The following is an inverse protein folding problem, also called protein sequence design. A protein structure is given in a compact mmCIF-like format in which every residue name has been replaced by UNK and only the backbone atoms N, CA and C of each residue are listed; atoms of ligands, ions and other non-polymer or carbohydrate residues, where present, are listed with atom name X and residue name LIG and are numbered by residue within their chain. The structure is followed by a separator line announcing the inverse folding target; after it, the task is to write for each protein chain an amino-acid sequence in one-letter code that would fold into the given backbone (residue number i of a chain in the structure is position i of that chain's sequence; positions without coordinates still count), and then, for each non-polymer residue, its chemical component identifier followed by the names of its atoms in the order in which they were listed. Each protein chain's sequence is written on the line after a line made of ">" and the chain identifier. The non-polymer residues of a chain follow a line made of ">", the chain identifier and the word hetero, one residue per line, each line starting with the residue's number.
data_IF_579362408796
#
_entry.id   IF_579362408796
#
_cell.length_a   1.000
_cell.length_b   1.000
_cell.length_c   1.000
_cell.angle_alpha   90.00
_cell.angle_beta   90.00
_cell.angle_gamma   90.00
#
_symmetry.space_group_name_H-M   'P 1'
#
loop_
_entity.id
_entity.type
_entity.pdbx_description
1 polymer ?
#
# COMPACT_ATOMS: atom_id res chain seq x y z
N UNK A 1 28.32 9.39 15.83
CA UNK A 1 27.20 8.65 14.84
C UNK A 1 26.33 9.70 14.50
N UNK A 2 26.13 9.76 13.56
CA UNK A 2 25.59 10.77 12.85
C UNK A 2 23.69 10.02 13.19
N UNK A 3 22.80 11.26 13.09
CA UNK A 3 21.69 10.86 13.68
C UNK A 3 21.28 10.41 11.83
N UNK A 4 20.34 9.02 11.93
CA UNK A 4 19.50 8.95 10.69
C UNK A 4 18.77 9.70 10.09
N UNK A 5 18.73 11.03 9.29
CA UNK A 5 18.32 11.66 9.26
C UNK A 5 16.43 11.37 8.05
N UNK A 6 16.78 10.23 7.92
CA UNK A 6 15.60 9.53 7.07
C UNK A 6 15.47 7.92 7.41
N UNK A 7 14.46 7.58 7.77
CA UNK A 7 14.04 6.47 7.87
C UNK A 7 13.98 5.54 6.55
N UNK A 8 13.81 5.94 5.59
CA UNK A 8 14.26 4.66 4.30
C UNK A 8 15.50 4.54 3.74
N UNK A 9 15.64 3.33 4.11
CA UNK A 9 16.98 2.38 3.69
C UNK A 9 17.04 2.29 2.32
N UNK A 10 18.54 2.44 2.44
CA UNK A 10 19.14 1.94 1.21
C UNK A 10 20.18 1.41 1.35
N UNK A 11 19.99 0.26 1.38
CA UNK A 11 21.36 -0.64 1.86
C UNK A 11 21.61 -1.04 0.57
N UNK A 12 21.08 -1.10 -0.71
CA UNK A 12 21.86 -1.58 -2.11
C UNK A 12 21.31 0.16 -3.10
N UNK A 13 21.68 0.07 -4.15
CA UNK A 13 21.55 0.68 -5.26
C UNK A 13 20.47 -0.01 -6.20
N UNK A 14 19.15 0.67 -6.29
CA UNK A 14 18.01 0.40 -7.08
C UNK A 14 18.26 0.30 -8.61
N UNK A 15 18.88 0.79 -8.81
CA UNK A 15 19.66 1.20 -10.66
C UNK A 15 20.44 -0.49 -10.63
N UNK A 16 21.69 -0.52 -9.87
CA UNK A 16 22.37 -1.91 -9.97
C UNK A 16 21.41 -3.56 -9.66
N UNK A 17 19.92 -3.05 -8.68
CA UNK A 17 19.34 -4.78 -9.03
C UNK A 17 18.58 -4.59 -9.96
N UNK A 18 17.81 -3.13 -10.73
CA UNK A 18 16.75 -3.01 -11.85
C UNK A 18 17.50 -3.66 -12.93
N UNK A 19 19.03 -3.62 -12.77
CA UNK A 19 20.08 -4.43 -14.14
C UNK A 19 19.95 -5.74 -14.19
N UNK A 20 20.32 -6.36 -13.15
CA UNK A 20 20.27 -7.64 -12.69
C UNK A 20 18.86 -8.14 -12.88
N UNK A 21 18.07 -7.54 -12.33
CA UNK A 21 16.28 -8.22 -12.71
C UNK A 21 16.14 -8.11 -14.06
N UNK A 22 15.99 -7.32 -14.40
CA UNK A 22 15.77 -6.73 -15.87
C UNK A 22 16.52 -8.26 -16.75
N UNK A 23 17.79 -8.71 -16.98
CA UNK A 23 18.39 -9.58 -17.77
C UNK A 23 17.53 -11.00 -17.17
N UNK A 24 17.04 -11.02 -15.81
CA UNK A 24 16.79 -12.35 -15.30
C UNK A 24 15.04 -12.62 -15.74
N UNK A 25 14.68 -11.45 -16.22
CA UNK A 25 13.23 -11.12 -16.58
C UNK A 25 13.31 -11.75 -18.11
N UNK A 26 14.22 -11.28 -19.17
CA UNK A 26 14.06 -11.33 -20.53
C UNK A 26 14.40 -13.08 -20.39
N UNK A 27 14.94 -13.94 -19.52
CA UNK A 27 15.59 -15.13 -19.58
C UNK A 27 14.17 -16.09 -18.98
N UNK A 28 12.97 -15.37 -18.63
CA UNK A 28 12.19 -16.22 -17.71
C UNK A 28 10.97 -15.94 -18.15
N UNK A 29 10.71 -17.12 -18.54
CA UNK A 29 9.05 -17.53 -19.27
C UNK A 29 7.98 -17.19 -18.13
N UNK A 30 7.35 -16.55 -18.12
CA UNK A 30 6.34 -15.68 -17.38
C UNK A 30 5.06 -16.28 -18.21
N UNK A 31 4.15 -16.83 -17.36
CA UNK A 31 2.99 -17.36 -17.82
C UNK A 31 1.70 -15.58 -17.42
N UNK A 32 1.40 -15.63 -18.51
CA UNK A 32 0.52 -13.91 -18.96
C UNK A 32 -1.09 -14.51 -18.88
N UNK A 33 -1.85 -14.54 -17.96
CA UNK A 33 -3.16 -14.69 -17.62
C UNK A 33 -4.10 -13.30 -17.64
N UNK A 34 -4.53 -13.70 -19.38
CA UNK A 34 -5.58 -12.52 -19.83
C UNK A 34 -7.07 -12.82 -18.86
N UNK A 35 -7.48 -11.63 -18.09
CA UNK A 35 -8.91 -11.88 -17.95
C UNK A 35 -9.78 -10.31 -17.84
N UNK A 36 -11.04 -10.49 -17.75
CA UNK A 36 -11.87 -8.71 -18.19
C UNK A 36 -11.37 -8.25 -16.92
N UNK A 37 -11.73 -7.39 -17.27
CA UNK A 37 -11.76 -6.04 -15.73
C UNK A 37 -12.48 -6.16 -14.79
N UNK A 38 -14.05 -7.12 -15.10
CA UNK A 38 -15.00 -7.26 -13.85
C UNK A 38 -14.09 -8.48 -13.59
N UNK A 39 -14.02 -9.26 -14.04
CA UNK A 39 -13.24 -10.66 -13.64
C UNK A 39 -12.01 -10.33 -12.73
N UNK A 40 -11.29 -9.60 -13.37
CA UNK A 40 -9.32 -9.12 -12.50
C UNK A 40 -10.01 -8.47 -11.11
N UNK A 41 -10.90 -7.98 -10.75
CA UNK A 41 -11.72 -7.06 -9.69
C UNK A 41 -12.19 -7.75 -8.89
N UNK A 42 -13.01 -9.17 -9.12
CA UNK A 42 -13.69 -10.10 -8.46
C UNK A 42 -12.64 -11.16 -8.11
N UNK A 43 -11.66 -11.48 -8.74
CA UNK A 43 -10.76 -12.22 -8.02
C UNK A 43 -9.28 -11.70 -7.51
N UNK A 44 -9.10 -10.49 -7.73
CA UNK A 44 -8.27 -9.75 -6.23
C UNK A 44 -9.24 -9.74 -4.89
N UNK A 45 -10.86 -9.47 -5.24
CA UNK A 45 -11.72 -9.59 -3.59
C UNK A 45 -11.50 -10.95 -3.21
N UNK A 46 -11.87 -11.75 -4.02
CA UNK A 46 -11.72 -13.09 -3.72
C UNK A 46 -10.16 -13.76 -2.67
N UNK A 47 -9.25 -13.57 -3.31
CA UNK A 47 -8.18 -13.61 -3.14
C UNK A 47 -7.71 -12.77 -1.81
N UNK A 48 -8.22 -11.35 -1.36
CA UNK A 48 -8.10 -10.85 0.00
C UNK A 48 -8.77 -11.61 1.03
N UNK A 49 -10.48 -11.94 0.62
CA UNK A 49 -11.37 -12.60 1.64
C UNK A 49 -10.89 -13.81 1.95
N UNK A 50 -10.38 -14.50 1.09
CA UNK A 50 -9.71 -15.63 1.31
C UNK A 50 -8.24 -15.66 2.45
N UNK A 51 -7.61 -14.57 2.09
CA UNK A 51 -6.51 -14.37 3.23
C UNK A 51 -7.02 -13.20 4.47
N UNK A 52 -7.94 -12.99 4.34
CA UNK A 52 -8.05 -12.16 5.07
C UNK A 52 -9.13 -13.47 6.10
N UNK A 53 -9.60 -14.42 5.82
CA UNK A 53 -10.29 -15.34 6.77
C UNK A 53 -9.33 -16.77 6.94
N UNK A 54 -8.52 -16.67 6.22
CA UNK A 54 -7.16 -17.96 6.61
C UNK A 54 -6.45 -17.19 7.81
N UNK A 55 -5.98 -15.60 7.71
CA UNK A 55 -5.30 -14.93 8.70
C UNK A 55 -6.06 -14.37 9.87
N UNK A 56 -6.84 -14.36 9.87
CA UNK A 56 -7.82 -13.96 11.24
C UNK A 56 -7.21 -12.81 11.80
N UNK A 57 -6.33 -11.90 11.19
CA UNK A 57 -5.44 -11.04 12.03
C UNK A 57 -3.92 -11.07 12.77
N UNK A 58 -3.69 -12.27 12.08
CA UNK A 58 -2.60 -12.68 12.88
C UNK A 58 -1.07 -11.85 12.04
N UNK A 59 -0.90 -11.82 11.07
CA UNK A 59 -0.18 -11.93 10.05
C UNK A 59 1.40 -10.61 10.19
N UNK A 60 0.24 -9.62 10.41
CA UNK A 60 0.69 -8.58 10.42
C UNK A 60 1.18 -7.90 11.69
N UNK A 61 2.56 -7.56 11.58
CA UNK A 61 3.15 -6.92 12.73
C UNK A 61 2.70 -5.62 12.77
N UNK A 62 2.74 -4.91 13.94
CA UNK A 62 2.16 -3.01 14.39
C UNK A 62 3.65 -2.71 13.84
N UNK A 63 2.97 -1.69 13.13
CA UNK A 63 3.61 -0.73 11.62
C UNK A 63 4.26 0.45 12.85
N UNK A 64 5.18 0.50 13.62
CA UNK A 64 5.21 1.60 14.56
C UNK A 64 6.57 2.40 14.02
N UNK A 65 7.55 2.41 13.00
CA UNK A 65 7.83 2.92 11.99
C UNK A 65 7.09 3.94 11.23
N UNK A 66 6.02 4.12 10.95
CA UNK A 66 5.26 4.87 9.92
C UNK A 66 5.10 6.46 10.28
N UNK A 67 5.09 6.32 11.90
CA UNK A 67 5.51 8.10 12.55
C UNK A 67 7.05 8.58 11.98
N UNK A 68 7.65 7.58 12.21
CA UNK A 68 9.30 8.46 12.12
C UNK A 68 9.01 8.23 10.40
N UNK A 69 8.50 7.67 9.47
CA UNK A 69 8.71 7.89 8.34
C UNK A 69 7.87 8.73 7.80
N UNK A 70 6.72 8.74 8.44
CA UNK A 70 5.57 10.07 7.96
C UNK A 70 5.82 11.03 9.59
N UNK A 71 6.36 11.76 9.61
CA UNK A 71 6.43 12.26 10.93
C UNK A 71 4.79 13.74 10.97
N UNK A 72 4.82 13.74 9.68
CA UNK A 72 3.48 14.67 9.89
C UNK A 72 2.25 13.91 10.59
N UNK A 73 1.90 13.14 10.51
CA UNK A 73 0.64 12.11 11.19
C UNK A 73 1.30 12.42 12.68
N UNK A 74 2.26 13.05 13.02
CA UNK A 74 2.10 13.39 14.69
C UNK A 74 1.23 14.77 14.89
N UNK A 75 1.53 15.60 13.66
CA UNK A 75 0.37 16.64 14.06
C UNK A 75 -0.79 17.04 13.55
N UNK A 76 -1.02 15.84 13.01
CA UNK A 76 -2.41 15.73 12.10
C UNK A 76 -3.78 15.36 13.16
N UNK A 77 -4.58 15.76 12.92
CA UNK A 77 -5.68 15.71 13.63
C UNK A 77 -6.93 14.91 13.64
N UNK A 78 -7.43 14.90 12.33
CA UNK A 78 -8.19 13.96 11.46
C UNK A 78 -7.27 12.87 10.10
N UNK A 79 -6.74 11.98 10.36
CA UNK A 79 -6.12 10.66 9.52
C UNK A 79 -7.18 10.31 8.57
N UNK A 80 -7.20 9.49 7.63
CA UNK A 80 -7.91 8.40 6.86
C UNK A 80 -6.87 7.16 6.37
N UNK A 81 -6.87 6.29 6.94
CA UNK A 81 -6.27 5.03 6.82
C UNK A 81 -7.20 4.15 5.60
N UNK A 82 -6.88 3.82 4.33
CA UNK A 82 -7.31 3.36 3.37
C UNK A 82 -6.54 2.05 3.20
N UNK A 83 -7.60 0.71 3.04
CA UNK A 83 -6.97 -0.76 3.07
C UNK A 83 -6.07 -0.95 4.26
N UNK A 84 -7.41 -0.62 5.35
CA UNK A 84 -6.80 -0.52 7.06
C UNK A 84 -6.21 -2.26 7.44
N UNK A 85 -7.18 -3.01 6.67
CA UNK A 85 -7.14 -4.23 7.43
C UNK A 85 -7.50 -4.47 8.53
N UNK A 86 -6.81 -4.95 9.47
CA UNK A 86 -7.22 -4.95 11.33
C UNK A 86 -6.29 -4.28 12.00
N UNK A 87 -6.00 -3.27 11.16
CA UNK A 87 -5.52 -2.37 12.28
C UNK A 87 -3.97 -2.29 12.49
N UNK A 88 -3.16 -3.03 11.74
CA UNK A 88 -1.96 -2.88 12.08
C UNK A 88 -0.62 -1.34 11.85
N UNK A 89 -1.37 -0.29 11.42
CA UNK A 89 -0.39 0.79 11.42
C UNK A 89 -1.63 1.52 12.21
N UNK A 90 -3.09 1.51 11.49
CA UNK A 90 -3.50 2.60 12.75
C UNK A 90 -3.54 2.64 14.05
N UNK A 91 -3.51 0.92 15.28
CA UNK A 91 -3.32 1.36 15.98
C UNK A 91 -2.01 1.70 17.07
N UNK A 92 -0.78 1.63 16.68
CA UNK A 92 0.20 2.39 16.82
C UNK A 92 -0.10 3.91 16.85
N UNK A 93 -0.69 4.25 15.80
CA UNK A 93 -0.40 5.67 15.38
C UNK A 93 -1.67 6.44 16.86
N UNK A 94 -2.54 6.11 16.54
CA UNK A 94 -3.43 6.56 17.76
C UNK A 94 -2.72 6.73 18.90
N UNK A 95 -1.85 5.23 19.69
CA UNK A 95 -1.25 5.21 21.04
C UNK A 95 -0.43 6.63 21.13
N UNK A 96 0.46 6.83 20.30
CA UNK A 96 1.34 7.53 19.99
C UNK A 96 0.91 8.93 19.66
N UNK A 97 -0.14 9.36 18.96
CA UNK A 97 -0.82 10.40 19.00
C UNK A 97 -2.29 10.90 19.49
N UNK A 98 -1.76 11.17 20.93
CA UNK A 98 -3.57 11.55 21.31
C UNK A 98 -4.37 12.33 20.84
N UNK A 99 -4.31 13.05 20.09
CA UNK A 99 -5.08 13.75 19.14
C UNK A 99 -5.78 13.81 18.55
N UNK A 100 -5.27 12.65 17.47
CA UNK A 100 -5.49 11.96 16.44
C UNK A 100 -6.91 10.83 16.42
N UNK A 101 -7.88 11.67 15.45
CA UNK A 101 -8.88 10.77 15.45
C UNK A 101 -8.77 10.34 13.82
N UNK A 102 -9.00 8.99 14.13
CA UNK A 102 -9.49 8.16 12.90
C UNK A 102 -10.17 7.75 12.07
N UNK A 103 -10.18 7.69 10.62
CA UNK A 103 -11.38 6.90 9.86
C UNK A 103 -10.35 5.76 9.10
N UNK A 104 -11.22 4.62 9.48
CA UNK A 104 -10.35 3.82 8.71
C UNK A 104 -11.26 2.84 7.87
N UNK A 105 -10.97 2.25 6.73
CA UNK A 105 -11.62 1.38 5.91
C UNK A 105 -10.84 0.16 5.08
N UNK A 106 -11.49 -0.70 4.58
CA UNK A 106 -11.31 -1.86 4.30
C UNK A 106 -11.98 -2.62 3.18
N UNK A 107 -12.18 -2.84 2.38
CA UNK A 107 -13.01 -3.65 1.06
C UNK A 107 -13.06 -4.95 1.93
N UNK A 108 -13.14 -5.57 3.04
CA UNK A 108 -13.79 -6.92 3.49
C UNK A 108 -13.90 -6.49 4.93
N UNK A 109 -15.34 -6.75 5.43
CA UNK A 109 -16.18 -6.99 6.35
C UNK A 109 -15.62 -7.59 7.27
N UNK A 110 -14.39 -8.89 7.28
CA UNK A 110 -14.37 -9.63 7.85
C UNK A 110 -12.81 -8.97 8.76
N UNK A 111 -12.24 -8.18 8.28
CA UNK A 111 -10.79 -7.44 8.69
C UNK A 111 -11.54 -6.35 9.48
N UNK A 112 -12.85 -5.57 8.95
CA UNK A 112 -13.24 -4.83 9.79
C UNK A 112 -13.65 -5.23 11.16
N UNK A 113 -14.59 -6.21 11.25
CA UNK A 113 -15.09 -6.88 12.47
C UNK A 113 -14.24 -7.02 13.40
N UNK A 114 -13.13 -7.94 12.92
CA UNK A 114 -11.77 -8.27 13.75
C UNK A 114 -10.69 -6.78 14.07
N UNK A 115 -10.89 -5.93 13.60
CA UNK A 115 -10.44 -4.43 13.77
C UNK A 115 -11.09 -4.17 15.12
N UNK A 116 -12.77 -3.93 14.86
CA UNK A 116 -13.20 -3.60 15.85
C UNK A 116 -13.27 -4.17 17.24
N UNK A 117 -13.20 -5.39 17.23
CA UNK A 117 -13.41 -6.75 17.92
C UNK A 117 -12.10 -6.52 18.86
N UNK A 118 -11.08 -5.67 18.37
CA UNK A 118 -9.36 -5.35 19.01
C UNK A 118 -9.75 -4.66 20.01
N UNK A 119 -9.03 -5.30 21.57
CA UNK A 119 -8.86 -4.45 22.75
C UNK A 119 -8.44 -3.04 22.57
N UNK A 120 -8.03 -2.95 21.77
CA UNK A 120 -7.36 -1.30 21.41
C UNK A 120 -8.39 -0.03 20.47
N UNK A 121 -9.33 -1.09 20.09
CA UNK A 121 -10.30 0.07 19.72
C UNK A 121 -11.11 1.01 20.20
N UNK A 122 -11.43 1.83 20.25
CA UNK A 122 -12.08 3.03 20.40
C UNK A 122 -12.89 3.81 19.86
N UNK A 123 -14.19 3.68 20.01
CA UNK A 123 -14.63 4.32 19.15
C UNK A 123 -15.29 6.03 19.04
N UNK A 124 -14.28 6.53 20.01
CA UNK A 124 -14.20 8.09 20.16
C UNK A 124 -13.23 8.37 19.73
N UNK A 125 -12.38 7.66 19.22
CA UNK A 125 -11.16 8.09 18.35
C UNK A 125 -10.42 7.53 16.97
N UNK A 126 -11.41 6.26 16.52
CA UNK A 126 -11.64 5.78 15.27
C UNK A 126 -12.87 4.88 14.70
N UNK A 127 -13.07 5.65 13.50
CA UNK A 127 -14.49 5.30 13.03
C UNK A 127 -14.13 4.17 12.04
N UNK A 128 -14.67 3.13 12.09
CA UNK A 128 -13.78 1.68 11.11
C UNK A 128 -14.82 1.09 10.71
N UNK A 129 -14.92 1.37 9.36
CA UNK A 129 -16.43 1.18 8.33
C UNK A 129 -16.04 0.40 7.02
N UNK A 130 -16.41 -0.93 6.31
CA UNK A 130 -16.02 -1.47 5.07
C UNK A 130 -16.23 -0.31 3.96
N UNK A 131 -15.65 -0.30 3.17
CA UNK A 131 -15.15 0.47 2.06
C UNK A 131 -14.46 -0.17 0.53
N UNK A 132 -15.18 0.22 -0.56
CA UNK A 132 -14.51 -0.54 -1.38
C UNK A 132 -13.92 0.69 -2.33
N UNK A 133 -12.93 0.65 -2.59
CA UNK A 133 -12.61 1.93 -2.90
C UNK A 133 -12.66 1.92 -4.54
N UNK A 134 -12.71 0.43 -4.82
CA UNK A 134 -13.16 0.45 -6.79
C UNK A 134 -14.45 0.89 -6.86
N UNK A 135 -15.89 0.26 -6.20
CA UNK A 135 -16.82 0.10 -6.58
C UNK A 135 -17.83 1.62 -5.89
N UNK A 136 -17.43 2.36 -4.83
CA UNK A 136 -17.71 2.89 -3.70
C UNK A 136 -17.67 4.20 -4.04
N UNK A 137 -18.51 5.22 -4.22
CA UNK A 137 -18.56 6.39 -5.24
C UNK A 137 -17.47 7.45 -4.06
N UNK A 138 -17.75 7.22 -2.92
CA UNK A 138 -16.72 7.89 -1.91
C UNK A 138 -15.68 7.05 -1.18
N UNK A 139 -15.29 7.75 -0.42
CA UNK A 139 -14.21 6.72 0.70
C UNK A 139 -14.38 6.80 2.26
N UNK A 140 -15.95 7.24 2.39
CA UNK A 140 -16.70 7.03 3.71
C UNK A 140 -16.20 8.87 4.54
N UNK A 141 -15.49 9.46 3.82
CA UNK A 141 -15.38 10.68 4.83
C UNK A 141 -16.09 11.74 4.15
N UNK A 142 -16.31 13.47 4.27
CA UNK A 142 -16.77 14.44 3.61
C UNK A 142 -15.55 14.77 2.61
N UNK A 143 -15.80 15.46 1.70
CA UNK A 143 -14.78 16.58 0.78
C UNK A 143 -14.25 17.33 1.44
N UNK A 144 -12.61 17.72 1.69
CA UNK A 144 -11.69 18.69 2.27
C UNK A 144 -11.63 18.24 4.18
N UNK A 145 -12.29 16.92 4.24
CA UNK A 145 -12.31 16.94 5.68
C UNK A 145 -10.95 16.10 6.57
N UNK A 146 -9.86 15.67 5.77
CA UNK A 146 -9.00 15.16 6.46
C UNK A 146 -7.80 15.99 6.20
N UNK A 147 -6.74 15.42 7.28
CA UNK A 147 -5.11 16.13 7.08
C UNK A 147 -4.42 15.22 5.96
N UNK A 148 -4.49 14.19 6.59
CA UNK A 148 -3.39 13.25 6.09
C UNK A 148 -4.32 12.01 5.56
N UNK A 149 -4.08 11.37 4.48
CA UNK A 149 -4.58 10.23 3.88
C UNK A 149 -3.10 9.08 4.26
N UNK A 150 -3.61 7.96 4.58
CA UNK A 150 -2.50 6.76 4.71
C UNK A 150 -2.36 6.02 3.81
N UNK A 151 -2.26 5.22 2.98
CA UNK A 151 -2.46 4.72 1.75
C UNK A 151 -1.19 3.92 1.87
N UNK A 152 -1.59 2.70 2.56
CA UNK A 152 -0.24 1.63 2.95
C UNK A 152 -0.23 0.07 2.39
N UNK A 153 0.55 -0.42 1.24
CA UNK A 153 0.06 -1.68 0.55
C UNK A 153 -1.57 -2.07 0.70
N UNK A 154 -1.94 -0.88 -0.36
CA UNK A 154 -3.52 -1.16 -0.60
C UNK A 154 -3.22 -0.55 -2.15
N UNK A 155 -2.84 0.36 -2.40
CA UNK A 155 -3.06 0.28 -3.94
C UNK A 155 -2.66 -0.42 -5.03
N UNK A 156 -1.53 -1.36 -4.76
CA UNK A 156 -1.01 -2.60 -5.28
C UNK A 156 -1.65 -3.63 -5.21
N UNK A 157 -2.81 -3.72 -4.35
CA UNK A 157 -4.11 -4.73 -4.35
C UNK A 157 -5.22 -4.27 -5.55
N UNK A 158 -4.98 -3.28 -6.08
CA UNK A 158 -5.99 -2.90 -6.72
C UNK A 158 -5.99 -2.76 -8.44
N UNK A 159 -6.85 -2.95 -8.97
CA UNK A 159 -6.52 -3.12 -10.97
C UNK A 159 -6.38 -1.36 -11.07
N UNK A 160 -5.15 -1.70 -11.93
CA UNK A 160 -4.52 -0.20 -12.03
C UNK A 160 -5.45 0.22 -12.76
N UNK A 161 -5.94 0.13 -13.65
CA UNK A 161 -7.54 0.69 -14.33
C UNK A 161 -8.08 1.57 -13.46
N UNK A 162 -8.17 1.07 -12.32
CA UNK A 162 -8.94 1.82 -11.07
C UNK A 162 -8.12 2.72 -10.20
N UNK A 163 -6.72 2.84 -10.58
CA UNK A 163 -6.03 4.01 -9.97
C UNK A 163 -6.43 5.43 -9.68
N UNK A 164 -6.81 6.09 -11.25
CA UNK A 164 -6.94 7.13 -11.71
C UNK A 164 -8.18 7.45 -10.52
N UNK A 165 -9.08 6.41 -10.55
CA UNK A 165 -10.52 6.93 -10.09
C UNK A 165 -10.18 6.61 -8.42
N UNK A 166 -9.89 5.91 -7.72
CA UNK A 166 -9.48 5.92 -6.45
C UNK A 166 -9.09 7.35 -5.72
N UNK A 167 -7.54 7.83 -6.43
CA UNK A 167 -6.71 8.90 -6.30
C UNK A 167 -7.65 10.28 -6.42
N UNK A 168 -8.48 10.07 -7.48
CA UNK A 168 -9.71 11.08 -7.35
C UNK A 168 -10.30 11.46 -6.11
N UNK A 169 -10.85 10.24 -5.48
CA UNK A 169 -11.90 10.15 -4.41
C UNK A 169 -10.31 10.40 -3.11
N UNK A 170 -9.04 10.27 -3.00
CA UNK A 170 -8.36 10.54 -2.35
C UNK A 170 -8.12 12.40 -2.48
N UNK A 171 -8.12 12.28 -3.25
CA UNK A 171 -7.91 14.11 -3.70
C UNK A 171 -9.31 14.69 -3.27
N UNK A 172 -10.55 14.61 -3.57
CA UNK A 172 -11.59 14.82 -2.62
C UNK A 172 -11.91 15.10 -1.30
N UNK A 173 -11.28 13.59 -0.45
CA UNK A 173 -11.10 13.82 0.94
C UNK A 173 -10.15 14.60 1.80
N UNK A 174 -9.12 15.27 0.60
CA UNK A 174 -8.18 15.42 1.41
C UNK A 174 -8.59 17.14 1.74
N UNK A 175 -8.27 17.87 2.88
CA UNK A 175 -8.01 19.45 2.73
C UNK A 175 -7.40 19.69 1.99
N UNK A 176 -7.54 21.04 1.55
CA UNK A 176 -6.22 22.21 0.98
C UNK A 176 -5.34 22.12 1.87
N UNK A 177 -4.00 21.97 1.09
CA UNK A 177 -2.64 21.33 1.66
C UNK A 177 -2.49 19.73 2.33
N UNK A 178 -3.43 19.45 2.57
CA UNK A 178 -3.58 18.33 3.11
C UNK A 178 -2.53 16.69 2.40
N UNK A 179 -2.06 15.48 2.93
CA UNK A 179 -1.09 15.00 2.97
C UNK A 179 -1.13 13.67 2.18
N UNK A 180 -0.75 13.10 1.14
CA UNK A 180 -0.48 11.69 0.87
C UNK A 180 0.21 11.15 1.34
N UNK A 181 0.32 9.97 2.50
CA UNK A 181 1.31 8.85 2.92
C UNK A 181 1.26 7.95 1.91
N UNK A 182 2.20 7.88 1.21
CA UNK A 182 2.21 6.30 0.58
C UNK A 182 3.44 5.92 1.05
N UNK A 183 2.95 4.21 1.00
CA UNK A 183 4.35 3.15 0.64
C UNK A 183 3.28 2.10 0.25
N UNK A 184 4.15 1.59 -0.37
CA UNK A 184 3.67 0.20 -1.57
C UNK A 184 4.71 -0.74 -1.91
N UNK A 185 4.49 -1.57 -2.75
CA UNK A 185 5.72 -2.27 -3.55
C UNK A 185 6.53 -1.48 -4.74
N UNK A 186 7.24 -1.63 -4.58
CA UNK A 186 8.20 -0.74 -5.42
C UNK A 186 9.14 -2.15 -6.96
N UNK A 187 9.07 -1.71 -8.38
CA UNK A 187 9.65 -2.59 -8.84
C UNK A 187 10.87 -3.18 -8.96
N UNK A 188 10.85 -4.49 -8.86
CA UNK A 188 12.08 -5.61 -9.30
C UNK A 188 12.15 -5.84 -7.28
N UNK A 189 11.23 -5.30 -6.32
CA UNK A 189 11.38 -6.19 -5.34
C UNK A 189 10.97 -7.64 -5.99
N UNK A 190 11.55 -8.34 -4.45
CA UNK A 190 11.75 -9.72 -4.36
C UNK A 190 10.24 -10.44 -4.46
N UNK A 191 9.36 -10.34 -3.76
CA UNK A 191 7.56 -10.72 -4.49
C UNK A 191 7.65 -10.47 -5.83
N UNK A 192 7.75 -9.68 -6.24
CA UNK A 192 7.76 -9.60 -8.10
C UNK A 192 8.57 -10.99 -8.80
N UNK A 193 9.96 -10.35 -8.30
CA UNK A 193 10.80 -11.44 -9.14
C UNK A 193 10.74 -13.08 -8.72
N UNK A 194 9.77 -13.45 -7.19
CA UNK A 194 9.71 -14.89 -7.42
C UNK A 194 7.90 -14.63 -7.49
N UNK A 195 7.01 -14.11 -7.97
CA UNK A 195 5.77 -14.22 -8.94
C UNK A 195 6.22 -14.98 -10.54
N UNK A 196 5.58 -16.01 -10.82
CA UNK A 196 5.55 -17.17 -11.91
C UNK A 196 4.58 -16.80 -12.92
N UNK A 197 3.86 -15.99 -12.27
CA UNK A 197 2.35 -15.88 -13.01
C UNK A 197 1.66 -13.94 -12.93
N UNK A 198 1.36 -13.55 -14.03
CA UNK A 198 0.86 -12.18 -14.34
C UNK A 198 -0.23 -12.70 -14.52
N UNK A 199 -1.09 -11.52 -14.10
CA UNK A 199 -2.72 -11.57 -14.53
C UNK A 199 -2.66 -10.06 -15.39
N UNK A 200 -3.12 -9.75 -16.59
CA UNK A 200 -3.70 -8.75 -17.46
C UNK A 200 -4.87 -8.39 -17.63
N UNK A 201 -5.88 -7.44 -17.71
CA UNK A 201 -6.79 -7.16 -18.68
C UNK A 201 -6.50 -6.40 -19.78
N UNK A 202 -5.25 -5.98 -20.19
CA UNK A 202 -5.08 -5.55 -21.52
C UNK A 202 -3.96 -6.44 -22.23
N UNK A 203 -3.94 -6.06 -23.27
CA UNK A 203 -2.48 -6.86 -23.98
C UNK A 203 -1.27 -6.42 -23.88
N UNK A 204 -1.23 -5.01 -23.13
CA UNK A 204 -0.37 -4.27 -22.85
C UNK A 204 0.65 -4.92 -21.10
N UNK A 205 1.79 -5.32 -21.59
CA UNK A 205 2.18 -5.74 -19.78
C UNK A 205 2.63 -4.30 -19.37
N UNK A 206 1.97 -3.52 -19.23
CA UNK A 206 2.06 -2.55 -18.28
C UNK A 206 1.11 -2.40 -17.15
N UNK A 207 0.16 -2.69 -16.89
CA UNK A 207 -1.03 -2.45 -16.26
C UNK A 207 -0.88 -4.30 -15.26
N UNK A 208 -0.32 -4.75 -15.49
CA UNK A 208 -0.08 -6.61 -14.94
C UNK A 208 -0.15 -6.63 -13.25
N UNK A 209 -0.68 -7.00 -12.92
CA UNK A 209 -1.18 -7.93 -11.72
C UNK A 209 -0.25 -8.99 -11.31
N UNK A 210 0.37 -9.11 -10.51
CA UNK A 210 1.55 -10.42 -10.13
C UNK A 210 0.76 -11.27 -9.22
N UNK A 211 0.46 -12.13 -9.27
CA UNK A 211 0.02 -13.18 -7.92
C UNK A 211 1.22 -13.55 -7.24
N UNK A 212 0.81 -13.21 -6.17
CA UNK A 212 2.13 -13.24 -4.76
C UNK A 212 2.14 -14.70 -4.37
N UNK A 213 3.68 -15.30 -3.98
CA UNK A 213 3.56 -16.93 -3.86
C UNK A 213 3.20 -17.30 -2.52
N UNK A 214 2.27 -17.92 -2.43
CA UNK A 214 1.96 -18.59 -1.38
C UNK A 214 0.65 -18.14 -0.53
N UNK A 215 0.25 -16.95 -0.78
CA UNK A 215 -1.38 -16.50 -0.65
C UNK A 215 -2.42 -16.37 -2.01
N UNK A 216 -1.46 -16.65 -2.81
CA UNK A 216 -2.49 -16.29 -4.65
C UNK A 216 -3.32 -14.80 -4.77
N UNK A 217 -2.68 -13.45 -3.53
CA UNK A 217 -3.45 -12.24 -3.52
C UNK A 217 -2.30 -11.54 -4.58
N UNK A 218 -3.11 -10.65 -5.11
CA UNK A 218 -2.73 -9.94 -6.52
C UNK A 218 -1.65 -8.83 -6.03
N UNK A 219 -0.48 -8.25 -6.67
CA UNK A 219 -0.36 -6.85 -6.41
C UNK A 219 0.47 -6.43 -7.56
N UNK A 220 0.31 -5.00 -7.95
CA UNK A 220 0.88 -4.41 -8.69
C UNK A 220 2.85 -3.85 -8.09
N UNK A 221 3.42 -3.48 -8.88
CA UNK A 221 4.75 -3.03 -8.25
C UNK A 221 5.06 -1.62 -9.15
N UNK A 222 4.87 -0.57 -8.38
CA UNK A 222 5.09 1.00 -8.73
C UNK A 222 6.69 0.96 -9.66
N UNK A 223 6.95 1.63 -10.44
CA UNK A 223 7.68 2.82 -10.94
C UNK A 223 7.54 3.80 -10.10
N UNK A 224 9.17 4.76 -9.09
CA UNK A 224 8.65 6.03 -9.87
C UNK A 224 8.05 6.77 -10.42
N UNK A 225 8.32 6.53 -11.24
CA UNK A 225 7.86 7.49 -12.95
C UNK A 225 6.20 7.41 -12.85
N UNK A 226 5.70 5.76 -12.89
CA UNK A 226 4.35 6.00 -12.89
C UNK A 226 3.57 6.21 -11.82
N UNK A 227 4.02 6.32 -10.08
CA UNK A 227 3.66 6.90 -9.21
C UNK A 227 3.67 8.42 -9.27
N UNK A 228 4.50 8.76 -9.63
CA UNK A 228 4.65 10.68 -9.95
C UNK A 228 3.49 11.18 -11.51
N UNK A 229 3.17 10.37 -12.24
CA UNK A 229 1.96 10.42 -12.98
C UNK A 229 0.91 10.22 -12.21
N UNK A 230 0.97 9.57 -11.72
CA UNK A 230 -0.53 9.44 -11.27
C UNK A 230 -1.23 10.02 -9.98
N UNK A 231 -0.24 10.80 -9.34
CA UNK A 231 -0.32 12.30 -8.69
C UNK A 231 0.06 13.56 -8.90
N UNK A 232 -0.16 13.60 -10.13
CA UNK A 232 0.15 14.94 -11.34
C UNK A 232 -0.24 15.68 -10.67
N UNK A 233 -1.30 15.60 -9.82
CA UNK A 233 -2.28 17.13 -9.41
C UNK A 233 -2.28 17.21 -7.93
N UNK A 234 -1.04 17.02 -7.30
CA UNK A 234 -0.40 17.28 -6.10
C UNK A 234 0.94 17.15 -6.30
N UNK A 235 1.51 18.46 -5.56
CA UNK A 235 2.99 18.58 -5.36
C UNK A 235 3.92 17.25 -4.78
N UNK A 236 4.78 16.64 -5.43
CA UNK A 236 5.41 15.58 -5.00
C UNK A 236 6.79 16.10 -3.92
N UNK A 237 6.24 15.93 -2.89
CA UNK A 237 7.51 16.23 -1.43
C UNK A 237 8.76 14.96 -1.46
N UNK A 238 7.77 13.74 -1.43
CA UNK A 238 9.15 12.38 -1.68
C UNK A 238 8.55 11.28 -2.71
N UNK A 239 9.08 10.86 -3.64
CA UNK A 239 8.63 9.46 -4.12
C UNK A 239 10.04 8.78 -4.38
N UNK A 240 10.43 8.15 -3.81
CA UNK A 240 11.40 7.52 -4.14
C UNK A 240 11.49 5.82 -3.50
N UNK A 241 12.42 5.34 -3.95
CA UNK A 241 12.44 3.63 -3.67
C UNK A 241 13.00 3.67 -2.08
N UNK A 242 12.48 2.76 -1.66
CA UNK A 242 13.35 2.34 -0.13
C UNK A 242 14.06 0.76 -0.47
N UNK A 243 15.04 0.78 -0.64
CA UNK A 243 15.77 -0.83 -0.63
C UNK A 243 16.29 -1.50 0.44
N UNK A 244 16.04 -2.39 1.15
CA UNK A 244 16.27 -3.34 2.38
C UNK A 244 16.52 -4.54 2.03
N UNK A 245 18.09 -4.36 2.48
CA UNK A 245 18.20 -6.42 2.72
C UNK A 245 18.06 -7.11 3.52
N UNK A 246 17.28 -7.99 3.42
CA UNK A 246 16.90 -9.20 4.86
C UNK A 246 17.70 -10.16 4.63
N UNK A 247 18.26 -10.25 5.77
CA UNK A 247 19.26 -11.89 5.86
C UNK A 247 18.16 -12.90 6.43
N UNK A 248 17.97 -14.23 5.87
CA UNK A 248 17.79 -15.29 6.32
C UNK A 248 18.73 -16.22 7.35
N UNK A 249 18.69 -15.83 8.43
CA UNK A 249 20.11 -16.63 9.23
C UNK A 249 19.99 -17.71 8.91
N UNK A 250 18.83 -18.56 8.75
CA UNK A 250 18.63 -19.97 8.30
C UNK A 250 19.34 -20.75 6.86
N UNK A 251 18.75 -19.98 6.02
CA UNK A 251 19.67 -19.78 4.86
C UNK A 251 21.31 -19.73 4.38
N UNK A 252 21.11 -18.43 5.49
CA UNK A 252 22.38 -17.60 4.71
C UNK A 252 21.76 -17.09 3.21
N UNK A 253 20.86 -16.46 3.40
CA UNK A 253 20.23 -16.18 1.72
C UNK A 253 20.32 -14.85 2.11
N UNK A 254 20.41 -13.77 1.62
CA UNK A 254 19.75 -12.40 1.32
C UNK A 254 18.72 -11.94 0.44
N UNK A 255 17.80 -11.38 1.19
CA UNK A 255 16.64 -11.44 0.21
C UNK A 255 16.51 -9.53 0.25
N UNK A 256 16.59 -8.84 -1.09
CA UNK A 256 16.51 -7.55 -1.55
C UNK A 256 15.18 -7.34 -1.36
N UNK A 257 14.52 -6.59 -0.93
CA UNK A 257 13.01 -5.62 -0.53
C UNK A 257 12.87 -4.48 -1.37
N UNK A 258 12.54 -4.41 -2.34
CA UNK A 258 12.11 -2.81 -2.93
C UNK A 258 10.64 -2.54 -2.37
N UNK A 259 10.66 -1.46 -2.02
CA UNK A 259 9.37 -0.61 -1.32
C UNK A 259 9.65 0.75 -1.93
N UNK A 260 8.25 1.26 -2.49
CA UNK A 260 8.80 3.02 -2.62
C UNK A 260 7.61 3.52 -1.61
N UNK A 261 8.49 4.86 -1.72
CA UNK A 261 7.56 5.72 -0.65
C UNK A 261 6.99 7.29 -0.97
N UNK A 262 6.67 7.74 -1.05
CA UNK A 262 5.44 8.64 -1.54
C UNK A 262 5.00 9.62 -0.15
N UNK A 263 5.21 10.99 -0.56
CA UNK A 263 4.82 12.03 0.21
C UNK A 263 4.15 13.12 -0.57
N UNK A 264 2.71 12.92 -0.61
CA UNK A 264 1.76 14.32 -1.75
C UNK A 264 1.07 14.80 -1.16
N UNK A 265 1.46 16.30 -1.74
CA UNK A 265 0.54 17.22 -0.57
C UNK A 265 -0.55 17.84 -1.86
N UNK A 266 -1.81 18.08 -1.38
CA UNK A 266 -2.94 18.42 -1.96
C UNK A 266 -2.26 19.85 -2.76
N UNK A 267 -2.37 20.11 -3.81
CA UNK A 267 -2.64 21.71 -4.27
C UNK A 267 -3.62 22.02 -3.82
#
# INVERSE_FOLDING_TARGET
>A
MKPASSFHAHDFDWNDLAAKCRAQLEEKDQMVVNVSEDELGTLAQSNWDIFHTKNNGKVYKPRNYLSKEFPELRSSNTVLEVGCGYGSAIFPLLAECPSMFAHVCDFSPHAIDILKANPLYDATRCNAYVCDLVLDDTVGVPENSVDVVLMVFVLSAIPPTSFSHVIEKIYRALKPGGLVCFRDYGLYDLAMMRSTKKVSSTADAYDSLYYRSGDNTLAYYFSTEDLAKLFERFDIIDNSYCTVRLRNRRTQTDMDRVWIHGKFVKR
#
